data_IF_590797127295
#
_entry.id   IF_590797127295
#
_cell.length_a   1.000
_cell.length_b   1.000
_cell.length_c   1.000
_cell.angle_alpha   90.00
_cell.angle_beta   90.00
_cell.angle_gamma   90.00
#
_symmetry.space_group_name_H-M   'P 1'
#
loop_
_entity.id
_entity.type
_entity.pdbx_description
1 polymer ?
#
# COMPACT_ATOMS: atom_id res chain seq x y z
N UNK A 1 36.26 4.83 -29.02
CA UNK A 1 35.25 4.09 -28.06
C UNK A 1 34.41 4.31 -27.63
N UNK A 2 32.98 3.86 -28.65
CA UNK A 2 31.51 4.29 -28.73
C UNK A 2 31.06 2.92 -28.51
N UNK A 3 31.06 2.00 -28.22
CA UNK A 3 30.53 0.97 -27.69
C UNK A 3 29.81 0.82 -26.56
N UNK A 4 30.34 1.35 -25.79
CA UNK A 4 29.68 1.32 -23.82
C UNK A 4 28.71 1.72 -23.25
N UNK A 5 28.16 2.54 -24.20
CA UNK A 5 27.25 3.95 -23.99
C UNK A 5 25.57 3.19 -24.46
N UNK A 6 26.03 2.13 -25.18
CA UNK A 6 24.94 1.21 -26.15
C UNK A 6 24.65 -0.09 -24.95
N UNK A 7 25.80 -0.26 -24.04
CA UNK A 7 25.05 -1.57 -23.27
C UNK A 7 24.03 -1.21 -22.20
N UNK A 8 23.95 -0.01 -21.31
CA UNK A 8 23.13 -0.07 -20.49
C UNK A 8 21.52 0.23 -20.73
N UNK A 9 21.35 0.75 -22.12
CA UNK A 9 19.82 0.85 -22.41
C UNK A 9 19.42 -0.49 -22.46
N UNK A 10 19.85 -1.83 -23.13
CA UNK A 10 18.98 -2.90 -23.35
C UNK A 10 18.64 -3.31 -21.56
N UNK A 11 19.35 -3.21 -20.88
CA UNK A 11 19.44 -3.70 -19.48
C UNK A 11 17.56 -3.56 -18.72
N UNK A 12 16.99 -2.85 -18.96
CA UNK A 12 15.66 -2.23 -18.87
C UNK A 12 14.49 -1.98 -19.74
N UNK A 13 15.18 -2.71 -21.12
CA UNK A 13 13.62 -3.18 -22.29
C UNK A 13 13.72 -4.22 -21.56
N UNK A 14 12.07 -4.45 -21.31
CA UNK A 14 11.66 -5.43 -20.75
C UNK A 14 11.40 -6.20 -22.29
N UNK A 15 11.72 -7.61 -22.35
CA UNK A 15 10.39 -7.92 -23.86
C UNK A 15 9.13 -8.08 -23.60
N UNK A 16 8.26 -6.77 -24.14
CA UNK A 16 6.65 -6.54 -24.24
C UNK A 16 6.22 -7.43 -24.71
N UNK A 17 7.00 -8.41 -25.81
CA UNK A 17 6.05 -9.35 -26.57
C UNK A 17 6.34 -10.80 -25.65
N UNK A 18 7.35 -10.96 -24.34
CA UNK A 18 7.25 -11.67 -23.97
C UNK A 18 6.35 -11.98 -22.28
N UNK A 19 7.15 -10.56 -21.93
CA UNK A 19 6.00 -10.56 -20.51
C UNK A 19 5.22 -8.68 -21.56
N UNK A 20 4.27 -9.04 -21.01
CA UNK A 20 2.73 -8.12 -22.00
C UNK A 20 2.14 -7.67 -20.17
N UNK A 21 2.11 -6.28 -20.14
CA UNK A 21 1.41 -5.75 -19.10
C UNK A 21 2.61 -6.12 -17.67
N UNK A 22 3.69 -6.08 -18.01
CA UNK A 22 4.57 -5.92 -16.75
C UNK A 22 4.86 -4.46 -16.16
N UNK A 23 5.47 -4.81 -14.96
CA UNK A 23 5.94 -3.55 -13.98
C UNK A 23 7.35 -4.15 -14.07
N UNK A 24 8.09 -3.12 -13.69
CA UNK A 24 9.27 -3.34 -12.72
C UNK A 24 8.93 -2.57 -11.61
N UNK A 25 9.48 -3.42 -10.70
CA UNK A 25 9.83 -3.18 -9.29
C UNK A 25 11.18 -3.14 -8.70
N UNK A 26 11.88 -2.00 -9.17
CA UNK A 26 12.95 -1.77 -8.34
C UNK A 26 13.18 -1.69 -6.79
N UNK A 27 13.76 -2.46 -6.64
CA UNK A 27 14.02 -3.27 -5.04
C UNK A 27 15.36 -2.86 -4.33
N UNK A 28 15.44 -1.87 -3.05
CA UNK A 28 16.19 -1.24 -2.77
C UNK A 28 16.41 -1.03 -0.97
N UNK A 29 17.58 -1.48 -0.78
CA UNK A 29 17.37 -1.49 0.89
C UNK A 29 17.22 -0.11 1.93
N UNK A 30 16.79 0.62 1.39
CA UNK A 30 16.36 1.82 1.48
C UNK A 30 14.63 1.79 1.81
N UNK A 31 14.21 1.20 1.36
CA UNK A 31 12.17 0.41 1.57
C UNK A 31 12.63 -0.21 2.33
N UNK A 32 11.99 -0.51 3.18
CA UNK A 32 11.74 -1.63 4.10
C UNK A 32 10.72 -2.93 2.94
N UNK A 33 10.58 -4.10 4.04
CA UNK A 33 10.26 -5.56 2.87
C UNK A 33 8.46 -5.19 3.25
N UNK A 34 8.08 -4.47 4.21
CA UNK A 34 6.77 -4.96 4.09
C UNK A 34 6.45 -3.38 3.14
N UNK A 35 6.73 -2.76 2.96
CA UNK A 35 6.87 -1.56 1.52
C UNK A 35 6.72 -2.11 0.29
N UNK A 36 7.19 -2.76 0.18
CA UNK A 36 7.74 -3.36 -1.31
C UNK A 36 6.61 -4.51 -1.52
N UNK A 37 6.55 -5.50 -0.50
CA UNK A 37 5.43 -6.42 -0.81
C UNK A 37 3.65 -5.78 -0.68
N UNK A 38 3.58 -4.72 0.05
CA UNK A 38 2.60 -4.12 -0.36
C UNK A 38 2.21 -3.48 -2.13
N UNK A 39 2.99 -2.31 -2.28
CA UNK A 39 3.38 -2.36 -3.65
C UNK A 39 3.39 -3.40 -4.63
N UNK A 40 4.16 -4.72 -4.32
CA UNK A 40 4.17 -5.80 -5.33
C UNK A 40 2.42 -6.16 -5.16
N UNK A 41 1.64 -5.79 -4.35
CA UNK A 41 0.77 -6.52 -4.46
C UNK A 41 -0.31 -5.94 -4.84
N UNK A 42 -0.37 -4.73 -4.59
CA UNK A 42 -1.10 -3.31 -4.94
C UNK A 42 -1.12 -3.50 -6.49
N UNK A 43 0.22 -3.21 -6.82
CA UNK A 43 0.51 -3.46 -8.62
C UNK A 43 -0.38 -4.80 -9.19
N UNK A 44 -0.25 -5.87 -9.01
CA UNK A 44 -0.80 -6.95 -9.36
C UNK A 44 -2.57 -7.32 -8.91
N UNK A 45 -3.09 -6.27 -7.86
CA UNK A 45 -4.02 -6.04 -7.85
C UNK A 45 -4.86 -5.14 -8.64
N UNK A 46 -4.10 -4.45 -9.24
CA UNK A 46 -4.41 -2.72 -10.06
C UNK A 46 -4.56 -3.53 -11.61
N UNK A 47 -4.30 -4.61 -11.78
CA UNK A 47 -4.12 -5.48 -13.29
C UNK A 47 -3.24 -5.96 -13.85
N UNK A 48 -1.85 -5.35 -12.95
CA UNK A 48 -0.47 -5.70 -13.63
C UNK A 48 -0.74 -7.33 -13.56
N UNK A 49 -0.35 -7.76 -15.17
CA UNK A 49 -0.15 -9.35 -15.66
C UNK A 49 1.67 -10.01 -14.80
N UNK A 50 2.63 -9.29 -15.08
CA UNK A 50 3.45 -9.78 -14.51
C UNK A 50 4.58 -8.94 -14.01
N UNK A 51 5.01 -9.09 -12.62
CA UNK A 51 6.06 -8.42 -11.70
C UNK A 51 7.30 -8.21 -12.28
N UNK A 52 7.98 -7.53 -12.16
CA UNK A 52 9.37 -7.70 -12.36
C UNK A 52 10.57 -7.39 -11.47
N UNK A 53 10.94 -8.17 -10.30
CA UNK A 53 11.73 -7.70 -8.87
C UNK A 53 13.04 -7.65 -9.53
N UNK A 54 13.34 -5.91 -9.57
CA UNK A 54 14.69 -5.81 -9.92
C UNK A 54 15.88 -5.59 -8.55
N UNK A 55 16.46 -6.15 -8.25
CA UNK A 55 17.45 -5.78 -7.13
C UNK A 55 19.27 -5.70 -7.70
N UNK A 56 19.98 -4.82 -7.43
CA UNK A 56 21.65 -4.93 -7.42
C UNK A 56 22.22 -5.16 -6.27
N UNK A 57 23.38 -5.37 -6.44
CA UNK A 57 24.70 -5.42 -5.29
C UNK A 57 23.71 -6.17 -3.67
N UNK A 58 23.86 -5.30 -2.49
CA UNK A 58 23.27 -5.63 -1.39
C UNK A 58 21.80 -5.82 -1.25
N UNK A 59 21.13 -5.61 -2.45
CA UNK A 59 19.45 -5.94 -2.47
C UNK A 59 19.18 -6.98 -2.96
N UNK A 60 20.35 -7.51 -3.30
CA UNK A 60 19.51 -9.11 -3.94
C UNK A 60 19.20 -9.89 -3.21
N UNK A 61 19.09 -10.13 -1.69
CA UNK A 61 18.99 -11.04 -0.64
C UNK A 61 17.25 -10.30 -0.62
N UNK A 62 17.37 -9.13 -0.44
CA UNK A 62 15.45 -8.83 -0.19
C UNK A 62 14.71 -8.94 -1.80
N UNK A 63 15.34 -8.98 -2.55
CA UNK A 63 14.51 -9.37 -3.73
C UNK A 63 14.02 -11.02 -3.89
N UNK A 64 15.02 -11.66 -3.32
CA UNK A 64 14.56 -13.11 -2.94
C UNK A 64 13.75 -13.31 -1.93
N UNK A 65 13.93 -12.48 -1.12
CA UNK A 65 12.79 -12.63 -0.12
C UNK A 65 11.55 -12.12 -0.07
N UNK A 66 11.38 -10.91 -1.30
CA UNK A 66 10.40 -10.63 -1.49
C UNK A 66 9.51 -11.67 -2.21
N UNK A 67 10.21 -12.42 -3.36
CA UNK A 67 9.66 -13.05 -4.29
C UNK A 67 8.94 -14.55 -3.56
N UNK A 68 9.93 -15.04 -2.46
CA UNK A 68 9.27 -15.99 -1.70
C UNK A 68 8.11 -15.56 -0.47
N UNK A 69 7.88 -14.27 -0.67
CA UNK A 69 6.77 -13.29 0.20
C UNK A 69 5.46 -13.69 -0.80
N UNK A 70 5.74 -13.62 -1.79
CA UNK A 70 4.72 -13.10 -2.60
C UNK A 70 4.57 -14.27 -3.13
N UNK A 71 4.76 -15.16 -3.43
CA UNK A 71 4.80 -17.12 -3.19
C UNK A 71 3.89 -17.66 -2.57
N UNK A 72 4.22 -17.31 -0.87
CA UNK A 72 3.61 -17.99 0.08
C UNK A 72 2.70 -17.71 0.56
N UNK A 73 1.84 -16.41 -0.26
CA UNK A 73 1.01 -15.60 -0.03
C UNK A 73 -0.37 -15.71 -1.11
N UNK A 74 0.37 -16.96 -2.16
CA UNK A 74 -0.57 -16.73 -3.33
C UNK A 74 -1.21 -15.66 -4.47
N UNK A 75 0.27 -14.48 -4.48
CA UNK A 75 0.26 -13.56 -5.26
C UNK A 75 0.66 -13.81 -6.69
N UNK A 76 1.94 -14.11 -6.27
CA UNK A 76 2.58 -14.40 -8.09
C UNK A 76 3.34 -15.60 -8.19
N UNK A 77 3.77 -16.26 -8.82
CA UNK A 77 3.95 -17.31 -9.43
C UNK A 77 5.46 -16.94 -9.95
N UNK A 78 6.80 -17.54 -9.88
CA UNK A 78 7.94 -17.14 -10.72
C UNK A 78 7.74 -18.02 -11.90
N UNK A 79 8.32 -16.91 -13.19
CA UNK A 79 8.01 -17.18 -14.40
C UNK A 79 9.54 -17.50 -15.03
N UNK A 80 10.63 -16.56 -14.21
CA UNK A 80 11.96 -16.43 -14.85
C UNK A 80 12.58 -15.90 -14.03
N UNK A 81 14.24 -16.49 -13.67
CA UNK A 81 15.05 -16.05 -13.12
C UNK A 81 16.21 -15.05 -14.12
N UNK A 82 16.65 -13.93 -14.05
CA UNK A 82 17.69 -13.45 -14.66
C UNK A 82 18.90 -13.04 -13.79
N UNK A 83 19.95 -13.45 -13.97
CA UNK A 83 21.37 -12.88 -13.41
C UNK A 83 21.68 -11.95 -14.16
N UNK A 84 22.75 -10.94 -13.60
CA UNK A 84 23.59 -9.94 -14.33
C UNK A 84 24.61 -9.55 -13.60
N UNK A 85 25.72 -8.87 -14.71
CA UNK A 85 27.03 -8.60 -13.76
C UNK A 85 27.13 -7.07 -14.58
N UNK A 86 26.45 -6.11 -14.38
CA UNK A 86 26.78 -5.10 -14.45
C UNK A 86 28.03 -4.23 -14.42
N UNK A 87 28.46 -3.17 -15.55
CA UNK A 87 29.78 -2.53 -15.00
C UNK A 87 29.33 -1.39 -15.14
N UNK A 88 29.81 -0.70 -13.90
CA UNK A 88 29.44 1.03 -13.73
C UNK A 88 30.83 1.66 -13.81
N UNK A 89 30.74 2.40 -14.85
CA UNK A 89 31.75 3.41 -15.38
C UNK A 89 32.05 4.90 -14.09
N UNK A 90 30.60 4.88 -13.18
CA UNK A 90 31.61 5.96 -11.89
C UNK A 90 32.44 5.48 -10.88
N UNK A 91 32.26 4.30 -10.92
CA UNK A 91 33.21 3.93 -9.67
C UNK A 91 33.84 2.69 -10.63
N UNK A 92 34.10 2.38 -11.49
CA UNK A 92 34.77 1.09 -12.21
C UNK A 92 34.55 -0.40 -11.47
N UNK A 93 33.47 -0.02 -10.93
CA UNK A 93 33.17 -1.59 -10.25
C UNK A 93 31.97 -2.17 -10.98
N UNK A 94 31.80 -3.81 -10.86
CA UNK A 94 30.69 -4.36 -11.34
C UNK A 94 29.88 -4.54 -10.04
N UNK A 95 28.56 -4.56 -10.49
CA UNK A 95 27.96 -4.51 -9.50
C UNK A 95 26.95 -6.00 -10.16
N UNK A 96 26.83 -7.42 -8.96
CA UNK A 96 26.12 -8.32 -9.55
C UNK A 96 24.05 -7.85 -9.57
N UNK A 97 24.08 -8.06 -10.24
CA UNK A 97 22.15 -8.02 -10.57
C UNK A 97 21.63 -8.94 -10.49
N UNK A 98 19.92 -9.36 -10.03
CA UNK A 98 19.05 -10.05 -10.25
C UNK A 98 17.64 -9.78 -10.76
N UNK A 99 16.94 -10.10 -11.78
CA UNK A 99 15.61 -9.97 -11.72
C UNK A 99 14.40 -11.37 -11.74
N UNK A 100 13.63 -11.37 -11.25
CA UNK A 100 12.86 -12.20 -11.09
C UNK A 100 11.60 -11.66 -11.62
N UNK A 101 10.82 -12.34 -12.96
CA UNK A 101 10.21 -12.40 -13.23
C UNK A 101 8.84 -13.58 -12.60
N UNK A 102 7.89 -12.48 -12.55
CA UNK A 102 6.57 -13.33 -11.32
C UNK A 102 4.84 -12.90 -12.22
N UNK A 103 5.07 -14.02 -12.34
CA UNK A 103 3.03 -13.93 -13.18
C UNK A 103 2.34 -13.74 -12.17
N UNK A 104 1.08 -12.88 -11.95
CA UNK A 104 -0.09 -12.67 -11.22
C UNK A 104 -0.62 -14.31 -10.82
N UNK A 105 -0.52 -14.52 -9.95
CA UNK A 105 -1.18 -16.14 -9.33
C UNK A 105 -2.87 -15.43 -9.81
N UNK A 106 -3.76 -16.84 -10.71
CA UNK A 106 -4.98 -16.45 -10.87
C UNK A 106 -6.07 -15.99 -9.85
N UNK A 107 -5.65 -16.50 -8.10
CA UNK A 107 -6.55 -16.58 -6.86
C UNK A 107 -6.36 -15.06 -7.10
N UNK A 108 -5.43 -14.58 -7.06
CA UNK A 108 -5.05 -13.60 -6.48
C UNK A 108 -5.48 -12.01 -7.03
N UNK A 109 -6.80 -11.71 -5.72
CA UNK A 109 -7.78 -11.26 -6.35
C UNK A 109 -7.35 -9.39 -5.06
N UNK A 110 -5.87 -9.48 -4.79
CA UNK A 110 -5.90 -8.62 -3.96
C UNK A 110 -5.84 -8.18 -3.14
N UNK A 111 -5.42 -7.61 -1.83
CA UNK A 111 -6.19 -6.91 -0.53
C UNK A 111 -7.73 -5.97 -1.08
N UNK A 112 -8.72 -6.81 -0.52
CA UNK A 112 -9.28 -5.55 -1.11
C UNK A 112 -9.46 -4.69 -0.23
N UNK A 113 -8.76 -3.35 -0.65
CA UNK A 113 -9.50 -2.11 -0.84
C UNK A 113 -10.14 -1.88 -1.46
N UNK A 114 -11.71 -2.30 -1.91
CA UNK A 114 -12.28 -1.91 -3.06
C UNK A 114 -12.14 -0.35 -3.80
N UNK A 115 -11.58 -0.37 -5.46
CA UNK A 115 -11.69 0.90 -6.01
C UNK A 115 -12.79 1.97 -5.91
N UNK A 116 -14.10 1.51 -4.99
CA UNK A 116 -14.93 2.34 -4.94
C UNK A 116 -14.57 2.87 -3.17
N UNK A 117 -13.72 2.47 -2.36
CA UNK A 117 -13.49 3.17 -1.08
C UNK A 117 -12.92 4.97 -1.27
N UNK A 118 -12.65 5.57 -2.10
CA UNK A 118 -12.36 7.10 -2.08
C UNK A 118 -13.31 7.75 -3.44
N UNK A 119 -14.25 8.11 -3.38
CA UNK A 119 -15.18 8.84 -3.67
C UNK A 119 -15.17 10.03 -3.52
N UNK A 120 -14.11 11.18 -4.33
CA UNK A 120 -14.66 12.26 -4.21
C UNK A 120 -15.92 13.07 -4.79
N UNK A 121 -16.58 13.36 -4.17
CA UNK A 121 -18.21 14.06 -4.82
C UNK A 121 -17.62 15.04 -4.92
N UNK A 122 -18.20 16.23 -6.05
CA UNK A 122 -18.22 17.19 -5.94
C UNK A 122 -18.54 17.98 -4.66
N UNK A 123 -17.66 19.25 -4.61
CA UNK A 123 -17.39 19.87 -3.14
C UNK A 123 -19.29 20.47 -3.32
N UNK A 124 -20.13 19.86 -2.30
CA UNK A 124 -21.19 20.61 -1.85
C UNK A 124 -21.12 21.30 -0.74
N UNK A 125 -22.17 22.28 -0.39
CA UNK A 125 -22.21 22.97 0.57
C UNK A 125 -22.29 22.33 2.34
N UNK A 126 -22.61 20.89 1.87
CA UNK A 126 -23.31 20.50 3.34
C UNK A 126 -22.51 19.35 3.26
N UNK A 127 -21.87 19.06 4.28
CA UNK A 127 -21.40 17.58 5.07
C UNK A 127 -21.82 16.34 4.28
N UNK A 128 -21.59 15.20 3.90
CA UNK A 128 -22.22 13.75 3.54
C UNK A 128 -22.78 13.24 5.24
N UNK A 129 -23.57 13.04 5.24
CA UNK A 129 -24.32 12.53 6.71
C UNK A 129 -22.95 11.67 6.93
N UNK A 130 -23.72 11.37 8.41
CA UNK A 130 -23.06 10.77 9.44
C UNK A 130 -23.26 9.14 9.15
N UNK A 131 -24.93 9.31 8.98
CA UNK A 131 -25.47 7.77 8.72
C UNK A 131 -26.28 7.80 7.38
N UNK A 132 -26.53 7.03 6.64
CA UNK A 132 -27.46 6.79 6.03
C UNK A 132 -29.25 6.68 6.90
N UNK A 133 -29.92 7.36 6.30
CA UNK A 133 -31.33 7.43 6.70
C UNK A 133 -31.89 5.99 6.70
N UNK A 134 -31.44 4.89 5.71
CA UNK A 134 -31.86 3.68 5.26
C UNK A 134 -30.83 3.01 5.37
N UNK A 135 -30.03 2.34 5.81
CA UNK A 135 -28.37 1.55 5.81
C UNK A 135 -29.24 0.21 5.25
N UNK A 136 -28.32 0.21 4.16
CA UNK A 136 -28.36 -1.74 3.71
C UNK A 136 -27.44 -2.66 4.15
N UNK A 137 -26.63 -1.82 5.07
CA UNK A 137 -25.06 -2.97 5.75
C UNK A 137 -24.80 -1.95 7.49
N UNK A 138 -24.14 -2.23 7.89
CA UNK A 138 -23.78 -2.35 9.29
C UNK A 138 -22.45 -1.16 9.15
N UNK A 139 -22.61 0.02 9.20
CA UNK A 139 -21.08 0.87 8.66
C UNK A 139 -20.83 1.78 9.83
N UNK A 140 -20.18 1.53 10.10
CA UNK A 140 -18.98 2.59 11.09
C UNK A 140 -18.43 3.70 10.79
N UNK A 141 -19.14 4.60 11.31
CA UNK A 141 -18.53 6.57 10.98
C UNK A 141 -17.18 6.70 11.84
N UNK A 142 -16.07 7.26 11.36
CA UNK A 142 -15.42 7.36 11.75
C UNK A 142 -15.38 9.02 12.27
N UNK A 143 -15.26 9.49 13.69
CA UNK A 143 -15.46 11.19 13.97
C UNK A 143 -13.55 11.01 14.14
N UNK A 144 -13.56 12.26 13.42
CA UNK A 144 -11.87 13.45 13.62
C UNK A 144 -11.78 14.24 14.86
N UNK A 145 -12.07 13.36 15.70
CA UNK A 145 -12.30 14.02 17.31
C UNK A 145 -10.42 14.56 17.64
N UNK A 146 -10.47 15.28 18.87
CA UNK A 146 -9.40 16.39 18.98
C UNK A 146 -8.57 15.51 19.78
N UNK A 147 -7.26 16.20 20.54
CA UNK A 147 -6.24 15.42 21.17
C UNK A 147 -6.99 15.71 22.75
N UNK A 148 -7.86 16.50 23.28
CA UNK A 148 -8.51 16.73 24.24
C UNK A 148 -9.72 14.95 24.27
N UNK A 149 -10.05 14.31 23.26
CA UNK A 149 -10.67 13.64 23.66
C UNK A 149 -12.10 14.03 23.99
N UNK A 150 -12.93 14.88 23.58
CA UNK A 150 -14.23 15.24 23.80
C UNK A 150 -14.96 14.72 22.35
N UNK A 151 -16.34 14.72 22.60
CA UNK A 151 -17.35 14.37 20.72
C UNK A 151 -18.21 16.30 21.43
N UNK A 152 -17.76 17.47 20.14
CA UNK A 152 -18.04 18.59 20.16
C UNK A 152 -17.78 19.26 19.20
N UNK A 153 -17.98 20.70 19.09
CA UNK A 153 -17.16 21.82 18.81
C UNK A 153 -17.54 22.19 17.05
N UNK A 154 -16.17 22.17 16.45
CA UNK A 154 -16.82 22.57 14.73
C UNK A 154 -16.24 21.42 14.09
N UNK A 155 -16.94 21.52 12.96
CA UNK A 155 -17.22 20.33 11.82
C UNK A 155 -17.54 18.91 11.95
N UNK A 156 -16.25 17.90 11.74
CA UNK A 156 -17.30 16.21 11.75
C UNK A 156 -17.43 16.12 13.47
N UNK A 157 -16.64 16.88 14.10
CA UNK A 157 -16.49 16.13 15.46
C UNK A 157 -18.11 16.97 16.29
N UNK A 158 -18.42 18.30 15.80
CA UNK A 158 -19.55 18.63 15.76
C UNK A 158 -21.11 18.52 15.31
N UNK A 159 -20.63 17.74 14.39
CA UNK A 159 -21.52 16.98 13.48
C UNK A 159 -21.75 15.75 14.52
N UNK A 160 -21.33 15.09 15.23
CA UNK A 160 -21.39 13.81 15.87
C UNK A 160 -21.76 14.00 16.70
N UNK A 161 -21.83 15.02 17.67
CA UNK A 161 -22.75 15.64 18.56
C UNK A 161 -23.55 16.09 19.09
N UNK A 162 -24.24 16.98 18.00
CA UNK A 162 -25.64 16.93 17.26
C UNK A 162 -26.18 15.63 17.25
N UNK A 163 -25.91 15.15 16.58
CA UNK A 163 -26.24 13.55 16.13
C UNK A 163 -26.46 13.10 17.33
N UNK A 164 -25.87 12.68 18.26
CA UNK A 164 -25.71 11.92 19.20
C UNK A 164 -26.96 12.62 20.17
N UNK A 165 -26.63 13.75 20.91
CA UNK A 165 -27.57 14.58 20.87
C UNK A 165 -29.13 14.33 20.98
N UNK A 166 -29.22 15.06 19.96
CA UNK A 166 -30.78 14.44 19.46
C UNK A 166 -31.42 13.01 19.58
N UNK A 167 -30.38 11.82 19.57
CA UNK A 167 -30.59 10.63 19.73
C UNK A 167 -30.07 10.39 21.62
N UNK A 168 -30.57 11.96 22.55
CA UNK A 168 -30.56 11.86 23.85
C UNK A 168 -29.24 11.11 24.22
N UNK A 169 -28.44 10.56 23.71
CA UNK A 169 -26.70 10.73 24.73
C UNK A 169 -25.99 11.55 25.08
N UNK A 170 -25.90 10.96 25.96
CA UNK A 170 -25.13 12.44 27.12
C UNK A 170 -23.75 12.25 26.86
N UNK A 171 -23.55 13.73 25.48
CA UNK A 171 -22.49 13.98 24.92
C UNK A 171 -21.19 14.12 25.58
N UNK A 172 -21.60 15.08 26.94
CA UNK A 172 -20.21 15.44 27.86
C UNK A 172 -19.58 14.15 28.60
N UNK A 173 -20.34 12.58 28.92
CA UNK A 173 -19.78 11.94 29.39
C UNK A 173 -18.70 10.90 28.55
N UNK A 174 -18.65 10.97 26.87
CA UNK A 174 -17.31 10.53 26.32
C UNK A 174 -16.70 11.05 26.84
N UNK A 175 -16.04 12.24 27.23
CA UNK A 175 -14.78 12.68 27.31
C UNK A 175 -14.10 12.18 28.32
N UNK A 176 -14.83 11.58 29.56
CA UNK A 176 -14.38 10.72 30.80
C UNK A 176 -14.37 9.42 30.27
N UNK A 177 -15.34 8.90 29.41
CA UNK A 177 -15.12 7.46 29.09
C UNK A 177 -13.52 7.73 28.26
N UNK A 178 -13.51 8.16 27.21
CA UNK A 178 -11.82 7.67 26.42
C UNK A 178 -11.06 8.15 27.55
N UNK A 179 -11.02 9.30 28.51
CA UNK A 179 -9.30 9.30 29.22
C UNK A 179 -9.76 7.90 29.78
N UNK A 180 -10.42 7.41 30.38
CA UNK A 180 -10.51 5.97 31.23
C UNK A 180 -9.89 5.14 30.36
N UNK A 181 -10.73 5.10 28.96
CA UNK A 181 -10.16 3.63 28.08
C UNK A 181 -8.45 3.81 27.98
N UNK A 182 -8.15 5.34 27.99
CA UNK A 182 -6.87 5.94 26.89
C UNK A 182 -6.12 5.30 28.29
N UNK A 183 -6.29 5.78 30.22
CA UNK A 183 -5.52 4.73 30.94
C UNK A 183 -5.58 3.59 31.03
N UNK A 184 -6.27 2.48 30.75
CA UNK A 184 -5.96 1.08 30.75
C UNK A 184 -5.13 1.00 29.74
N UNK A 185 -5.19 1.77 28.65
CA UNK A 185 -4.65 1.22 27.58
C UNK A 185 -2.80 1.28 27.27
N UNK A 186 -2.45 2.30 28.77
CA UNK A 186 -1.17 2.31 28.96
C UNK A 186 -0.73 1.46 30.12
N UNK A 187 -1.27 0.82 30.99
CA UNK A 187 -0.70 0.04 32.12
C UNK A 187 -0.68 -1.43 31.00
N UNK A 188 -1.00 -1.48 30.24
CA UNK A 188 -0.87 -3.03 29.19
C UNK A 188 -0.28 -2.82 28.78
N UNK A 189 1.49 -2.42 29.06
CA UNK A 189 2.80 -2.42 28.11
C UNK A 189 3.81 -3.04 29.11
#
# INVERSE_FOLDING_TARGET
>A
MENDKKHNQKQNNVDENEFPNSKVLLVSVKRTRRFLERTARELLAGGTRYIILSGLGDALPLCVQLQSSLQSKNAANVVKIETSYSYFNSNYSYTPGLKIYMEKHPEFKGSRISPGYVSFHEKTDSFTPIYDENPNEYICSLNAGDNNLYVGGEGINGAFSELLSSHNQEVDKYESLFKVIKINYKIIK
#
